data_IF_491875261549
#
_entry.id   IF_491875261549
#
_cell.length_a   1.000
_cell.length_b   1.000
_cell.length_c   1.000
_cell.angle_alpha   90.00
_cell.angle_beta   90.00
_cell.angle_gamma   90.00
#
_symmetry.space_group_name_H-M   'P 1'
#
loop_
_entity.id
_entity.type
_entity.pdbx_description
1 polymer ?
#
# COMPACT_ATOMS: atom_id res chain seq x y z
N UNK A 1 -2.51 -10.61 15.13
CA UNK A 1 -3.02 -9.10 15.36
C UNK A 1 -3.45 -8.75 16.83
N UNK A 2 -4.36 -8.97 17.55
CA UNK A 2 -5.30 -8.54 18.22
C UNK A 2 -3.89 -8.16 19.73
N UNK A 3 -2.85 -8.95 19.55
CA UNK A 3 -1.98 -8.40 20.66
C UNK A 3 -1.27 -7.39 20.05
N UNK A 4 -0.87 -7.19 18.81
CA UNK A 4 -0.15 -6.08 18.12
C UNK A 4 -1.19 -4.77 18.52
N UNK A 5 -2.15 -5.10 18.22
CA UNK A 5 -2.90 -3.85 18.73
C UNK A 5 -3.04 -3.39 19.99
N UNK A 6 -2.93 -4.21 20.75
CA UNK A 6 -3.05 -4.32 22.19
C UNK A 6 -1.56 -3.80 23.28
N UNK A 7 -0.43 -3.85 22.33
CA UNK A 7 0.38 -3.59 23.04
C UNK A 7 0.82 -2.90 22.28
N UNK A 8 1.02 -1.37 22.02
CA UNK A 8 1.40 -0.63 20.50
C UNK A 8 2.90 -0.38 20.78
N UNK A 9 3.74 -0.81 21.87
CA UNK A 9 4.99 -0.97 21.92
C UNK A 9 5.51 -2.34 20.75
N UNK A 10 4.85 -2.71 20.59
CA UNK A 10 5.45 -4.40 20.25
C UNK A 10 5.32 -3.81 19.17
N UNK A 11 6.58 -4.47 18.17
CA UNK A 11 6.65 -4.22 16.49
C UNK A 11 6.03 -5.37 15.71
N UNK A 12 6.72 -6.72 16.31
CA UNK A 12 6.63 -7.86 15.60
C UNK A 12 6.40 -8.63 16.67
N UNK A 13 5.34 -10.15 16.71
CA UNK A 13 5.43 -11.30 17.33
C UNK A 13 5.46 -12.32 16.07
N UNK A 14 6.07 -13.42 16.96
CA UNK A 14 6.59 -14.52 16.20
C UNK A 14 5.83 -15.44 17.13
N UNK A 15 5.28 -16.84 16.53
CA UNK A 15 4.50 -17.64 17.56
C UNK A 15 4.99 -18.79 16.83
N UNK A 16 5.55 -19.62 17.86
CA UNK A 16 5.64 -21.57 17.33
C UNK A 16 5.15 -21.97 17.94
N UNK A 17 4.18 -22.80 17.09
CA UNK A 17 3.25 -24.07 17.46
C UNK A 17 4.52 -25.68 17.34
N UNK A 18 4.39 -25.97 18.36
CA UNK A 18 5.15 -27.63 18.55
C UNK A 18 4.30 -28.47 18.32
N UNK A 19 4.18 -29.86 17.27
CA UNK A 19 3.45 -30.84 17.93
C UNK A 19 4.17 -32.20 17.87
N UNK A 20 4.92 -32.19 19.02
CA UNK A 20 6.40 -33.26 19.54
C UNK A 20 5.55 -34.69 18.64
N UNK A 21 4.50 -35.34 19.14
CA UNK A 21 3.98 -36.42 19.16
C UNK A 21 3.03 -36.09 17.58
N UNK A 22 3.34 -35.79 16.14
CA UNK A 22 2.57 -36.18 15.00
C UNK A 22 2.81 -37.46 14.18
N UNK A 23 1.44 -37.95 14.46
CA UNK A 23 1.30 -39.31 13.61
C UNK A 23 1.30 -39.62 12.41
N UNK A 24 2.78 -39.38 11.99
CA UNK A 24 3.47 -39.38 10.49
C UNK A 24 4.45 -40.71 10.78
N UNK A 25 4.26 -41.79 9.75
CA UNK A 25 5.18 -42.69 9.67
C UNK A 25 6.10 -42.19 9.27
N UNK A 26 6.83 -41.70 9.52
CA UNK A 26 7.92 -41.04 9.30
C UNK A 26 9.21 -40.26 10.41
N UNK A 27 10.31 -40.97 10.75
CA UNK A 27 11.21 -40.72 12.14
C UNK A 27 11.33 -39.42 11.97
N UNK A 28 10.04 -38.62 12.61
CA UNK A 28 10.43 -37.13 13.25
C UNK A 28 10.31 -36.99 14.52
N UNK A 29 11.25 -35.94 15.03
CA UNK A 29 11.40 -35.37 16.15
C UNK A 29 10.14 -34.49 17.12
N UNK A 30 9.57 -33.38 16.29
CA UNK A 30 8.14 -32.79 15.60
C UNK A 30 8.27 -32.21 14.68
N UNK A 31 6.80 -32.01 14.34
CA UNK A 31 6.10 -31.22 13.65
C UNK A 31 6.21 -29.60 14.30
N UNK A 32 6.54 -27.97 13.23
CA UNK A 32 6.17 -27.44 14.49
C UNK A 32 5.56 -26.06 12.86
N UNK A 33 5.24 -25.66 13.39
CA UNK A 33 4.23 -24.41 12.89
C UNK A 33 4.73 -23.07 13.05
N UNK A 34 5.48 -22.19 12.27
CA UNK A 34 5.85 -20.71 12.53
C UNK A 34 4.96 -19.33 12.34
N UNK A 35 4.50 -18.44 12.87
CA UNK A 35 3.98 -17.35 12.41
C UNK A 35 4.35 -16.65 12.76
N UNK A 36 4.85 -15.48 11.56
CA UNK A 36 5.16 -14.03 11.99
C UNK A 36 4.08 -13.40 11.66
N UNK A 37 3.79 -11.38 12.66
CA UNK A 37 3.34 -10.69 12.52
C UNK A 37 4.14 -9.46 12.99
N UNK A 38 3.68 -8.62 12.46
CA UNK A 38 4.36 -6.54 12.55
C UNK A 38 3.66 -6.28 11.94
N UNK A 39 4.05 -4.72 11.95
CA UNK A 39 3.52 -3.83 11.73
C UNK A 39 4.97 -3.37 10.38
N UNK A 40 4.21 -3.32 9.46
CA UNK A 40 4.75 -3.27 7.72
C UNK A 40 4.57 -2.02 7.55
N UNK A 41 6.06 -0.60 6.94
CA UNK A 41 5.49 0.30 6.43
C UNK A 41 5.10 -0.18 4.56
N UNK A 42 4.00 0.80 4.69
CA UNK A 42 3.25 0.82 3.08
C UNK A 42 3.04 2.29 2.60
N UNK A 43 3.56 2.40 1.33
CA UNK A 43 3.29 3.35 0.36
C UNK A 43 2.46 3.23 -0.35
N UNK A 44 1.18 3.84 -0.84
CA UNK A 44 0.34 4.11 -1.88
C UNK A 44 0.72 5.51 -2.37
N UNK A 45 0.35 5.39 -3.69
CA UNK A 45 -0.29 6.78 -4.87
C UNK A 45 -1.68 6.80 -4.58
N UNK A 46 -2.15 7.97 -4.66
CA UNK A 46 -3.66 8.48 -4.50
C UNK A 46 -3.82 10.06 -5.37
N UNK A 47 -4.67 9.67 -6.52
CA UNK A 47 -4.86 10.40 -7.34
C UNK A 47 -6.58 10.61 -8.14
N UNK A 48 -6.75 11.75 -8.29
CA UNK A 48 -8.71 12.48 -9.34
C UNK A 48 -8.04 13.28 -9.70
N UNK A 49 -9.11 13.10 -10.71
CA UNK A 49 -8.92 13.67 -11.98
C UNK A 49 -10.46 14.55 -12.57
N UNK A 50 -11.99 13.62 -11.76
CA UNK A 50 -13.29 13.90 -11.97
C UNK A 50 -13.72 14.75 -10.92
N UNK A 51 -14.70 15.27 -10.54
CA UNK A 51 -15.66 15.95 -10.06
C UNK A 51 -14.57 17.34 -8.73
N UNK A 52 -14.92 17.38 -7.71
CA UNK A 52 -14.33 17.40 -6.52
C UNK A 52 -12.90 16.64 -5.92
N UNK A 53 -12.02 16.95 -6.74
CA UNK A 53 -10.68 16.28 -7.07
C UNK A 53 -10.15 16.05 -5.17
N UNK A 54 -10.34 17.26 -4.38
CA UNK A 54 -9.74 17.26 -3.26
C UNK A 54 -10.33 17.18 -2.15
N UNK A 55 -11.55 17.13 -2.26
CA UNK A 55 -12.78 16.08 -1.66
C UNK A 55 -12.26 14.88 -1.65
N UNK A 56 -12.03 13.82 -2.64
CA UNK A 56 -12.14 12.63 -2.83
C UNK A 56 -11.27 12.26 -2.43
N UNK A 57 -9.71 12.85 -2.47
CA UNK A 57 -8.63 12.85 -2.03
C UNK A 57 -8.38 12.55 -0.01
N UNK A 58 -9.10 13.79 0.01
CA UNK A 58 -9.52 14.33 1.83
C UNK A 58 -10.62 12.77 2.08
N UNK A 59 -11.48 12.41 1.52
CA UNK A 59 -12.10 11.01 1.95
C UNK A 59 -11.54 10.16 1.74
N UNK A 60 -10.67 10.00 0.90
CA UNK A 60 -9.55 8.57 0.79
C UNK A 60 -8.94 8.41 2.17
N UNK A 61 -8.61 9.41 2.41
CA UNK A 61 -7.37 9.51 3.70
C UNK A 61 -8.29 9.34 4.69
N UNK A 62 -9.18 10.27 5.34
CA UNK A 62 -10.24 9.77 6.38
C UNK A 62 -10.20 8.32 6.74
N UNK A 63 -10.67 7.69 5.39
CA UNK A 63 -10.99 6.17 5.49
C UNK A 63 -10.20 5.17 5.62
N UNK A 64 -8.70 5.81 5.28
CA UNK A 64 -7.47 4.98 5.60
C UNK A 64 -7.44 4.97 7.38
N UNK A 65 -7.92 6.09 7.60
CA UNK A 65 -8.00 6.31 9.04
C UNK A 65 -8.51 6.12 9.84
N UNK A 66 -9.73 5.39 9.39
CA UNK A 66 -10.83 4.54 10.34
C UNK A 66 -10.04 2.96 10.36
N UNK A 67 -8.90 2.72 9.89
CA UNK A 67 -8.73 1.30 9.67
C UNK A 67 -7.89 0.80 11.16
N UNK A 68 -8.43 0.26 11.92
CA UNK A 68 -7.55 0.27 13.24
C UNK A 68 -6.09 -0.45 13.07
N UNK A 69 -6.15 -1.54 11.52
CA UNK A 69 -4.77 -1.94 11.57
C UNK A 69 -4.07 -1.00 10.66
N UNK A 70 -3.92 0.43 10.78
CA UNK A 70 -3.20 1.46 10.06
C UNK A 70 -2.79 2.12 11.33
N UNK A 71 -2.07 2.67 11.24
CA UNK A 71 -1.32 3.88 12.16
C UNK A 71 0.02 4.63 11.16
N UNK A 72 0.52 5.76 11.85
CA UNK A 72 1.69 6.74 11.67
C UNK A 72 1.41 7.27 10.24
N UNK A 73 -0.03 7.33 9.72
CA UNK A 73 -0.29 8.36 8.64
C UNK A 73 0.89 9.44 8.38
N UNK A 74 1.56 9.28 7.18
CA UNK A 74 2.01 10.88 6.52
C UNK A 74 1.40 10.60 5.42
N UNK A 75 1.01 12.04 5.20
CA UNK A 75 0.48 12.51 3.86
C UNK A 75 1.46 13.79 2.86
N UNK A 76 1.82 13.30 1.59
CA UNK A 76 2.94 14.50 0.99
C UNK A 76 1.70 15.71 0.82
N UNK A 77 2.22 16.77 0.30
CA UNK A 77 1.61 17.88 -0.48
C UNK A 77 1.00 17.37 -1.65
N UNK A 78 -0.81 17.77 -2.06
CA UNK A 78 -1.43 17.27 -2.78
C UNK A 78 -0.27 18.82 -4.32
N UNK A 79 0.14 17.60 -5.21
CA UNK A 79 0.66 18.38 -6.79
C UNK A 79 -0.68 17.98 -7.64
N UNK A 80 -0.70 19.40 -8.57
CA UNK A 80 -1.26 19.25 -10.01
C UNK A 80 -0.68 18.75 -10.79
N UNK A 81 -1.04 18.21 -11.48
CA UNK A 81 -0.20 17.46 -12.78
C UNK A 81 -0.92 17.06 -13.96
N UNK A 82 -0.35 17.12 -15.50
CA UNK A 82 -0.82 16.61 -16.67
C UNK A 82 -1.34 15.07 -16.76
N UNK A 83 -2.28 14.57 -17.29
CA UNK A 83 -2.84 13.45 -17.43
C UNK A 83 -1.24 12.76 -18.29
N UNK A 84 -1.24 11.23 -17.56
CA UNK A 84 -0.29 10.37 -18.20
C UNK A 84 -0.80 9.40 -18.87
N UNK A 85 -0.39 9.21 -20.10
CA UNK A 85 -1.06 8.49 -20.98
C UNK A 85 -1.80 8.61 -22.32
N UNK A 86 -4.08 9.01 -21.37
CA UNK A 86 -4.41 9.05 -22.32
C UNK A 86 -4.37 10.70 -21.89
N UNK A 87 -4.28 11.44 -22.55
CA UNK A 87 -4.20 13.20 -22.22
C UNK A 87 -5.60 14.13 -22.78
N UNK A 88 -6.16 13.31 -23.38
CA UNK A 88 -7.82 13.79 -23.72
C UNK A 88 -8.60 14.03 -22.41
N UNK A 89 -7.87 14.23 -21.18
CA UNK A 89 -8.96 14.39 -19.77
C UNK A 89 -8.26 15.34 -18.74
N UNK A 90 -8.87 16.20 -17.96
CA UNK A 90 -8.27 17.11 -16.83
C UNK A 90 -7.37 16.40 -16.36
N UNK A 91 -6.73 17.75 -15.54
CA UNK A 91 -4.97 17.28 -14.82
C UNK A 91 -5.81 16.50 -13.61
N UNK A 92 -4.83 15.61 -13.02
CA UNK A 92 -4.81 15.12 -11.77
C UNK A 92 -4.44 16.18 -10.72
N UNK A 93 -5.01 15.59 -9.58
CA UNK A 93 -4.68 16.15 -7.89
C UNK A 93 -3.56 14.64 -7.86
N UNK A 94 -2.69 14.33 -6.88
CA UNK A 94 -2.32 13.46 -7.02
C UNK A 94 -1.26 13.71 -5.41
N UNK A 95 -1.21 12.85 -4.73
CA UNK A 95 -0.57 12.82 -3.09
C UNK A 95 0.00 11.38 -3.00
N UNK A 96 0.96 11.27 -1.62
CA UNK A 96 1.72 10.24 -1.62
C UNK A 96 0.81 9.62 -0.37
N UNK A 97 0.89 8.70 0.53
CA UNK A 97 0.53 8.26 1.77
C UNK A 97 1.28 7.52 2.27
N UNK A 98 2.04 7.20 3.29
CA UNK A 98 3.19 6.86 3.77
C UNK A 98 2.50 6.38 5.21
N UNK A 99 2.38 4.71 5.95
CA UNK A 99 1.85 4.26 7.31
C UNK A 99 2.19 2.93 7.35
N UNK A 100 2.23 2.92 9.02
CA UNK A 100 2.58 1.10 9.40
C UNK A 100 0.98 0.69 9.34
N UNK A 101 1.25 -0.65 8.57
CA UNK A 101 0.05 -1.57 8.59
C UNK A 101 0.04 -3.40 9.78
N UNK A 102 -0.79 -3.67 9.82
CA UNK A 102 -1.23 -4.96 9.80
C UNK A 102 -1.51 -5.80 8.27
N UNK A 103 -2.22 -5.20 7.82
CA UNK A 103 -2.52 -5.77 6.68
C UNK A 103 -1.71 -6.51 6.00
N UNK A 104 -2.11 -7.70 5.07
CA UNK A 104 -1.13 -7.81 4.43
C UNK A 104 -1.36 -7.64 2.99
N UNK A 105 -0.43 -7.50 2.16
CA UNK A 105 -0.67 -6.98 0.47
C UNK A 105 -2.33 -7.02 0.56
N UNK A 106 -2.92 -8.55 0.16
CA UNK A 106 -4.00 -8.36 -0.36
C UNK A 106 -4.63 -7.78 0.47
N UNK A 107 -5.00 -8.06 1.37
CA UNK A 107 -6.03 -7.21 2.59
C UNK A 107 -5.99 -6.09 2.40
N UNK A 108 -4.60 -5.25 2.74
CA UNK A 108 -4.51 -3.62 2.19
C UNK A 108 -4.92 -3.13 0.57
N UNK A 109 -5.06 -3.96 -0.52
CA UNK A 109 -5.79 -4.32 -1.71
C UNK A 109 -6.79 -3.83 -1.77
N UNK A 110 -7.68 -4.67 -0.77
CA UNK A 110 -8.96 -4.61 -0.66
C UNK A 110 -9.39 -3.10 -0.29
N UNK A 111 -8.79 -3.05 0.63
CA UNK A 111 -8.97 -1.80 1.47
C UNK A 111 -8.95 -0.68 0.51
N UNK A 112 -7.70 -1.03 -0.09
CA UNK A 112 -7.81 0.36 -0.96
C UNK A 112 -9.18 0.29 -2.45
N UNK A 113 -9.25 -0.97 -2.69
CA UNK A 113 -10.42 -1.27 -3.24
C UNK A 113 -12.05 -0.29 -2.96
N UNK A 114 -12.54 -0.59 -1.23
CA UNK A 114 -13.31 -0.15 -0.89
C UNK A 114 -13.30 1.12 -0.86
N UNK A 115 -12.27 1.74 -0.75
CA UNK A 115 -12.32 3.32 -0.64
C UNK A 115 -12.65 3.92 -2.23
N UNK A 116 -11.99 3.73 -3.16
CA UNK A 116 -12.17 3.58 -4.34
C UNK A 116 -13.65 3.13 -5.09
N UNK A 117 -14.13 2.34 -4.20
CA UNK A 117 -15.99 1.56 -4.35
C UNK A 117 -16.81 2.91 -3.84
N UNK A 118 -16.35 3.35 -2.82
CA UNK A 118 -17.22 4.92 -1.76
C UNK A 118 -17.19 5.57 -3.19
N UNK A 119 -15.83 6.16 -3.25
CA UNK A 119 -15.37 7.35 -4.37
C UNK A 119 -16.55 7.29 -5.27
N UNK A 120 -17.17 6.31 -5.90
CA UNK A 120 -17.83 6.02 -6.68
C UNK A 120 -17.24 5.72 -8.07
N UNK A 121 -16.13 5.34 -7.94
CA UNK A 121 -14.89 4.90 -9.25
C UNK A 121 -15.57 4.21 -9.98
N UNK A 122 -16.03 4.24 -11.24
CA UNK A 122 -16.15 3.58 -12.61
C UNK A 122 -15.10 3.48 -13.65
N UNK A 123 -14.56 2.57 -14.30
CA UNK A 123 -13.68 1.79 -14.62
C UNK A 123 -14.22 1.92 -16.16
N UNK A 124 -14.31 2.90 -16.83
CA UNK A 124 -14.50 3.10 -18.61
C UNK A 124 -14.28 2.66 -19.53
N UNK A 125 -12.50 2.96 -18.82
CA UNK A 125 -11.60 3.79 -20.32
C UNK A 125 -10.22 3.00 -19.36
N UNK A 126 -9.21 2.44 -19.94
CA UNK A 126 -7.68 2.22 -19.55
C UNK A 126 -7.56 3.84 -19.10
N UNK A 127 -6.73 3.84 -18.48
CA UNK A 127 -6.11 5.10 -18.04
C UNK A 127 -6.76 6.01 -17.87
N UNK A 128 -8.38 5.77 -18.36
CA UNK A 128 -9.36 7.23 -18.52
C UNK A 128 -9.63 8.11 -17.12
N UNK A 129 -10.38 8.75 -17.06
CA UNK A 129 -10.33 9.87 -15.76
C UNK A 129 -11.10 8.80 -14.50
N UNK A 130 -10.81 9.52 -13.49
CA UNK A 130 -11.81 8.94 -12.36
C UNK A 130 -11.84 9.67 -10.99
N UNK A 131 -12.18 9.48 -10.29
CA UNK A 131 -13.17 10.05 -9.12
C UNK A 131 -12.21 10.16 -7.50
N UNK A 132 -11.28 8.97 -7.99
CA UNK A 132 -10.67 8.32 -6.68
C UNK A 132 -9.37 6.70 -7.30
N UNK A 133 -7.95 6.78 -7.36
CA UNK A 133 -7.74 5.76 -7.42
C UNK A 133 -6.35 5.96 -6.41
N UNK A 134 -6.13 4.52 -5.87
CA UNK A 134 -5.02 4.07 -4.81
C UNK A 134 -4.31 2.81 -5.20
N UNK A 135 -3.30 3.13 -5.58
CA UNK A 135 -1.90 2.31 -6.13
C UNK A 135 -0.98 1.78 -5.05
N UNK A 136 -1.37 0.73 -4.62
CA UNK A 136 0.29 0.43 -3.54
C UNK A 136 1.38 0.37 -4.55
N UNK A 137 1.85 1.41 -3.68
CA UNK A 137 3.50 1.45 -4.34
C UNK A 137 4.76 0.66 -4.17
N UNK A 138 5.04 0.58 -2.39
CA UNK A 138 5.82 -0.74 -1.93
C UNK A 138 4.68 -1.29 -0.33
N UNK A 139 5.52 -2.10 0.13
CA UNK A 139 5.47 -2.72 1.40
C UNK A 139 6.45 -3.55 2.08
N UNK A 140 6.86 -2.50 2.68
CA UNK A 140 8.44 -2.93 3.43
C UNK A 140 9.28 -3.62 2.21
N UNK A 141 9.94 -4.47 2.36
CA UNK A 141 10.85 -5.10 1.34
C UNK A 141 10.04 -6.39 0.43
N UNK A 142 8.85 -5.98 0.50
CA UNK A 142 7.94 -7.27 -0.20
C UNK A 142 8.53 -7.26 -1.87
N UNK A 143 8.48 -8.32 -2.25
CA UNK A 143 8.61 -8.03 -4.12
C UNK A 143 7.55 -9.11 -4.25
N UNK A 144 6.68 -9.21 -5.25
CA UNK A 144 5.95 -9.82 -5.05
C UNK A 144 5.01 -9.73 -7.30
N UNK A 145 4.62 -11.08 -7.59
CA UNK A 145 3.77 -10.53 -8.71
C UNK A 145 2.59 -11.64 -8.48
N UNK A 146 1.27 -11.40 -8.39
CA UNK A 146 0.18 -11.69 -8.56
C UNK A 146 -0.75 -11.63 -9.81
N UNK A 147 -1.65 -12.09 -10.46
CA UNK A 147 -2.46 -11.64 -11.12
C UNK A 147 -3.16 -10.57 -10.79
N UNK A 148 -3.42 -9.86 -9.68
CA UNK A 148 -4.16 -8.66 -9.23
C UNK A 148 -3.23 -7.74 -8.62
N UNK A 149 -2.39 -8.05 -7.84
CA UNK A 149 -1.23 -7.10 -7.92
C UNK A 149 0.45 -7.55 -8.03
N UNK A 150 1.12 -6.54 -7.85
CA UNK A 150 2.76 -6.56 -8.31
C UNK A 150 3.43 -5.13 -7.32
N UNK A 151 4.39 -5.91 -6.20
CA UNK A 151 4.50 -5.33 -5.80
C UNK A 151 6.54 -5.41 -5.80
N UNK A 152 7.35 -4.24 -6.30
CA UNK A 152 6.62 -2.78 -6.38
C UNK A 152 5.94 -2.46 -7.30
N UNK A 153 5.52 -1.37 -7.22
CA UNK A 153 3.95 -1.08 -8.32
C UNK A 153 5.11 -1.10 -9.37
N UNK A 154 5.00 -1.67 -10.67
CA UNK A 154 5.76 -1.64 -11.99
C UNK A 154 6.03 -0.64 -12.62
N UNK A 155 5.14 0.33 -12.58
CA UNK A 155 5.43 1.63 -13.68
C UNK A 155 5.92 3.29 -12.15
N UNK A 156 5.86 2.99 -10.46
CA UNK A 156 6.17 3.75 -10.11
C UNK A 156 7.53 4.69 -10.69
N UNK A 157 8.19 3.91 -10.79
CA UNK A 157 9.95 4.36 -10.98
C UNK A 157 9.84 5.37 -12.37
N UNK A 158 9.09 5.45 -12.95
CA UNK A 158 8.83 6.29 -14.52
C UNK A 158 7.49 7.39 -14.06
N UNK A 159 7.10 7.22 -13.07
CA UNK A 159 6.21 8.06 -13.08
C UNK A 159 6.76 9.39 -12.29
N UNK A 160 7.08 10.96 -12.45
CA UNK A 160 7.20 11.65 -12.05
C UNK A 160 6.36 12.33 -11.26
N UNK A 161 5.01 12.12 -11.06
CA UNK A 161 3.76 12.63 -10.40
C UNK A 161 3.62 11.13 -9.14
N UNK A 162 4.52 9.79 -8.88
CA UNK A 162 4.32 9.44 -7.96
C UNK A 162 5.74 9.08 -7.32
N UNK A 163 6.37 9.48 -7.82
CA UNK A 163 8.13 9.64 -7.26
C UNK A 163 8.08 11.26 -6.53
N UNK A 164 7.45 11.92 -7.04
CA UNK A 164 7.79 13.56 -6.30
C UNK A 164 7.16 13.29 -4.72
N UNK A 165 5.73 13.47 -4.92
CA UNK A 165 5.01 12.89 -3.57
C UNK A 165 5.74 12.27 -2.66
N UNK A 166 6.36 11.21 -3.12
CA UNK A 166 7.02 10.00 -2.08
C UNK A 166 8.26 10.35 -2.01
N UNK A 167 8.79 11.17 -2.21
CA UNK A 167 10.08 11.41 -2.24
C UNK A 167 10.38 12.70 -0.86
N UNK A 168 9.08 13.37 -0.99
CA UNK A 168 8.90 14.48 0.10
C UNK A 168 8.65 13.62 1.60
N UNK A 169 8.03 12.08 1.40
CA UNK A 169 7.38 11.89 2.67
C UNK A 169 8.47 10.15 3.27
N UNK A 170 9.11 10.14 2.29
CA UNK A 170 10.25 8.84 2.28
C UNK A 170 10.94 8.70 0.96
N UNK A 171 12.11 10.07 1.30
CA UNK A 171 13.08 10.67 0.28
C UNK A 171 14.50 8.94 0.32
N UNK A 172 14.52 8.36 1.65
CA UNK A 172 15.56 7.10 1.59
C UNK A 172 15.40 5.79 1.65
N UNK A 173 13.98 5.80 1.45
CA UNK A 173 13.17 4.79 1.44
C UNK A 173 13.74 3.85 -0.14
N UNK A 174 14.43 2.94 -0.01
CA UNK A 174 14.75 1.86 -1.34
C UNK A 174 13.89 0.97 -2.08
N UNK A 175 13.97 1.18 -3.55
CA UNK A 175 12.88 0.63 -4.36
C UNK A 175 13.90 -1.17 -4.05
N UNK A 176 13.07 -2.24 -3.35
CA UNK A 176 13.81 -3.31 -2.89
C UNK A 176 14.22 -4.21 -4.46
N UNK A 177 13.22 -3.94 -5.58
CA UNK A 177 14.45 -4.51 -6.68
C UNK A 177 15.51 -3.76 -7.49
N UNK A 178 15.19 -2.35 -7.77
CA UNK A 178 16.36 -1.48 -8.15
C UNK A 178 17.69 -1.19 -7.34
N UNK A 179 17.11 -0.99 -5.92
CA UNK A 179 18.30 -0.96 -4.90
C UNK A 179 18.43 0.43 -4.72
N UNK A 180 17.88 1.53 -5.24
CA UNK A 180 17.74 2.97 -5.40
C UNK A 180 16.95 3.34 -4.16
N UNK A 181 17.31 4.67 -3.98
CA UNK A 181 16.47 5.46 -2.78
C UNK A 181 15.32 5.75 -3.88
N UNK A 182 14.38 6.69 -3.14
CA UNK A 182 12.91 7.16 -3.86
C UNK A 182 13.66 8.23 -4.63
N UNK A 183 14.21 9.37 -3.72
CA UNK A 183 15.13 10.16 -4.17
C UNK A 183 15.96 9.71 -5.66
N UNK A 184 16.43 9.25 -5.23
CA UNK A 184 17.52 8.75 -6.77
C UNK A 184 16.68 7.79 -7.89
N UNK A 185 15.39 7.64 -7.96
CA UNK A 185 14.40 7.21 -9.21
C UNK A 185 14.29 8.25 -10.46
#
# INVERSE_FOLDING_TARGET
KKILLKFPLVKKVEVEIKKPWAPILLPLDTVSVNITRGWETAYLSIGSNMGDRKAYLEAAIEELKKVETIREIKVSEIIETEPYGYTAQDKFLNAAIGFETLLTPDALLSVCHEIEKKGKRERKIHWGPRTIDLDILLYGDCVMHTETLTIPHSEMHKRQFVLEPLSEIAPYVKHPVLGKSVSML
#
